data_IF_393624060190
#
_entry.id   IF_393624060190
#
_cell.length_a   1.000
_cell.length_b   1.000
_cell.length_c   1.000
_cell.angle_alpha   90.00
_cell.angle_beta   90.00
_cell.angle_gamma   90.00
#
_symmetry.space_group_name_H-M   'P 1'
#
loop_
_entity.id
_entity.type
_entity.pdbx_description
1 polymer ?
#
# COMPACT_ATOMS: atom_id res chain seq x y z
N UNK A 1 22.54 -34.13 -12.71
CA UNK A 1 21.53 -32.94 -12.80
C UNK A 1 21.68 -32.28 -12.00
N UNK A 2 22.49 -30.74 -12.46
CA UNK A 2 22.99 -29.56 -12.14
C UNK A 2 22.26 -29.35 -10.84
N UNK A 3 22.15 -28.92 -9.89
CA UNK A 3 22.04 -27.83 -9.00
C UNK A 3 21.75 -26.27 -9.75
N UNK A 4 20.46 -26.19 -9.90
CA UNK A 4 20.01 -24.53 -10.45
C UNK A 4 20.45 -24.00 -9.00
N UNK A 5 21.77 -22.55 -9.37
CA UNK A 5 21.76 -21.66 -8.73
C UNK A 5 20.68 -21.62 -7.46
N UNK A 6 21.47 -21.15 -6.25
CA UNK A 6 20.71 -21.32 -4.99
C UNK A 6 19.60 -20.17 -4.99
N UNK A 7 20.13 -19.06 -5.58
CA UNK A 7 18.94 -17.57 -6.01
C UNK A 7 17.45 -18.06 -6.60
N UNK A 8 18.19 -19.50 -7.91
CA UNK A 8 17.12 -19.67 -8.97
C UNK A 8 15.66 -20.77 -7.60
N UNK A 9 16.33 -21.41 -6.80
CA UNK A 9 15.45 -22.19 -6.19
C UNK A 9 14.59 -21.16 -4.97
N UNK A 10 15.45 -19.92 -4.60
CA UNK A 10 14.79 -19.23 -3.43
C UNK A 10 13.66 -18.16 -4.18
N UNK A 11 13.53 -18.06 -5.78
CA UNK A 11 12.47 -17.19 -6.45
C UNK A 11 11.45 -18.17 -6.82
N UNK A 12 11.65 -19.34 -7.45
CA UNK A 12 10.88 -20.01 -7.58
C UNK A 12 9.88 -20.33 -6.45
N UNK A 13 10.58 -20.61 -5.42
CA UNK A 13 9.43 -20.79 -4.21
C UNK A 13 8.26 -19.80 -3.97
N UNK A 14 9.43 -18.38 -3.67
CA UNK A 14 8.28 -17.01 -3.42
C UNK A 14 7.68 -17.00 -4.60
N UNK A 15 7.93 -17.27 -6.04
CA UNK A 15 6.76 -16.81 -6.83
C UNK A 15 5.28 -18.15 -6.61
N UNK A 16 5.76 -19.18 -6.61
CA UNK A 16 5.08 -20.26 -6.36
C UNK A 16 3.96 -19.92 -4.92
N UNK A 17 4.36 -19.67 -3.80
CA UNK A 17 4.09 -18.90 -2.62
C UNK A 17 3.06 -17.74 -2.80
N UNK A 18 3.53 -16.84 -3.69
CA UNK A 18 2.66 -15.92 -3.68
C UNK A 18 1.57 -16.31 -4.78
N UNK A 19 1.63 -17.36 -6.00
CA UNK A 19 0.08 -17.63 -5.74
C UNK A 19 -0.83 -18.33 -5.46
N UNK A 20 0.04 -19.81 -4.51
CA UNK A 20 -0.84 -20.27 -3.59
C UNK A 20 -1.44 -19.71 -2.25
N UNK A 21 -0.62 -18.64 -1.87
CA UNK A 21 -1.31 -17.81 -0.92
C UNK A 21 -1.95 -17.18 -1.23
N UNK A 22 -2.40 -16.23 -2.78
CA UNK A 22 -3.42 -15.52 -3.01
C UNK A 22 -4.51 -16.44 -3.37
N UNK A 23 -4.77 -17.71 -3.84
CA UNK A 23 -5.30 -18.90 -4.37
C UNK A 23 -5.93 -19.01 -2.85
N UNK A 24 -5.34 -19.58 -1.86
CA UNK A 24 -5.86 -20.55 -0.53
C UNK A 24 -6.20 -19.65 0.61
N UNK A 25 -5.33 -18.40 0.50
CA UNK A 25 -5.15 -17.91 1.88
C UNK A 25 -3.74 -18.26 2.72
N UNK A 26 -3.52 -17.64 3.64
CA UNK A 26 -2.58 -18.10 4.65
C UNK A 26 -2.91 -19.49 5.55
N UNK A 27 -4.17 -19.79 5.78
CA UNK A 27 -4.45 -20.83 6.32
C UNK A 27 -4.87 -21.93 5.69
N UNK A 28 -5.55 -21.68 4.79
CA UNK A 28 -5.47 -23.22 3.67
C UNK A 28 -4.22 -23.45 2.68
N UNK A 29 -2.74 -22.45 2.75
CA UNK A 29 -1.87 -22.76 2.53
C UNK A 29 -0.90 -23.72 3.17
N UNK A 30 0.16 -24.63 2.32
CA UNK A 30 0.97 -25.61 2.87
C UNK A 30 2.24 -25.41 2.65
N UNK A 31 3.32 -25.41 3.52
CA UNK A 31 4.68 -25.47 2.73
C UNK A 31 5.33 -26.11 1.34
N UNK A 32 4.34 -27.78 1.60
CA UNK A 32 4.84 -29.07 0.69
C UNK A 32 4.37 -28.68 -0.46
N UNK A 33 3.00 -28.22 -0.89
CA UNK A 33 2.34 -27.49 -1.63
C UNK A 33 2.59 -26.44 -2.34
N UNK A 34 3.70 -25.81 -1.72
CA UNK A 34 4.20 -24.55 -2.36
C UNK A 34 5.46 -25.11 -2.56
N UNK A 35 6.24 -26.09 -2.14
CA UNK A 35 7.40 -26.65 -2.60
C UNK A 35 7.15 -27.50 -3.91
N UNK A 36 6.26 -28.23 -3.83
CA UNK A 36 5.58 -29.13 -5.27
C UNK A 36 5.76 -28.30 -6.24
N UNK A 37 4.78 -27.43 -6.18
CA UNK A 37 4.17 -26.11 -7.01
C UNK A 37 5.60 -25.43 -7.65
N UNK A 38 6.62 -25.04 -6.74
CA UNK A 38 8.18 -24.47 -6.97
C UNK A 38 9.06 -25.30 -7.96
N UNK A 39 8.87 -26.97 -7.88
CA UNK A 39 9.74 -27.94 -7.75
C UNK A 39 10.83 -27.67 -7.43
N UNK A 40 10.63 -27.74 -6.10
CA UNK A 40 11.50 -27.52 -5.08
C UNK A 40 11.10 -28.85 -3.97
N UNK A 41 12.42 -29.44 -3.19
CA UNK A 41 11.67 -29.92 -2.27
C UNK A 41 11.07 -29.04 -0.77
N UNK A 42 10.13 -29.69 -0.02
CA UNK A 42 10.11 -29.11 1.16
C UNK A 42 11.08 -28.85 2.59
N UNK A 43 12.43 -29.70 2.10
CA UNK A 43 13.71 -29.34 2.71
C UNK A 43 14.36 -27.98 2.17
N UNK A 44 14.04 -27.40 0.88
CA UNK A 44 14.80 -26.09 0.89
C UNK A 44 13.48 -25.21 0.70
N UNK A 45 12.35 -25.40 1.32
CA UNK A 45 11.52 -24.13 1.55
C UNK A 45 11.62 -23.78 3.07
N UNK A 46 12.23 -25.12 3.99
CA UNK A 46 12.06 -24.71 5.38
C UNK A 46 13.35 -24.04 5.49
N UNK A 47 14.57 -24.54 4.40
CA UNK A 47 15.82 -23.92 4.91
C UNK A 47 15.85 -22.39 4.37
N UNK A 48 15.15 -21.57 3.07
CA UNK A 48 15.02 -20.46 2.83
C UNK A 48 14.61 -19.90 3.62
N UNK A 49 13.47 -19.78 3.97
CA UNK A 49 12.19 -18.89 5.24
C UNK A 49 11.66 -19.94 6.44
N UNK A 50 12.34 -20.94 6.29
CA UNK A 50 12.21 -21.68 7.92
C UNK A 50 10.59 -22.05 8.30
N UNK A 51 9.94 -21.11 8.09
CA UNK A 51 8.02 -21.25 8.43
C UNK A 51 7.44 -21.03 6.92
N UNK A 52 6.07 -21.93 7.31
CA UNK A 52 5.04 -20.78 6.43
C UNK A 52 4.92 -19.58 6.83
N UNK A 53 4.90 -18.77 8.25
CA UNK A 53 4.50 -17.40 8.25
C UNK A 53 5.45 -16.58 7.77
N UNK A 54 7.28 -16.87 7.99
CA UNK A 54 8.42 -16.65 7.38
C UNK A 54 8.15 -16.38 5.92
N UNK A 55 7.97 -17.60 5.18
CA UNK A 55 7.55 -17.54 3.66
C UNK A 55 6.56 -17.01 3.33
N UNK A 56 4.97 -16.07 4.05
CA UNK A 56 4.31 -15.29 3.93
C UNK A 56 4.82 -13.90 4.12
N UNK A 57 5.00 -13.68 5.18
CA UNK A 57 5.91 -12.08 5.54
C UNK A 57 7.34 -11.40 4.26
N UNK A 58 8.02 -12.99 3.54
CA UNK A 58 8.59 -12.32 2.39
C UNK A 58 8.16 -12.02 1.38
N UNK A 59 7.15 -12.88 1.21
CA UNK A 59 5.65 -12.35 0.06
C UNK A 59 5.46 -11.31 -0.04
N UNK A 60 4.75 -10.65 1.39
CA UNK A 60 4.53 -9.65 1.29
C UNK A 60 5.41 -8.23 1.55
N UNK A 61 6.27 -8.85 1.97
CA UNK A 61 7.77 -7.65 1.41
C UNK A 61 7.92 -7.82 0.38
N UNK A 62 8.00 -8.31 -0.12
CA UNK A 62 8.15 -8.65 -1.99
C UNK A 62 7.38 -7.26 -2.73
N UNK A 63 6.37 -7.85 -2.16
CA UNK A 63 5.13 -7.34 -2.85
C UNK A 63 5.10 -5.64 -2.43
N UNK A 64 5.30 -5.12 -1.53
CA UNK A 64 5.45 -3.59 -1.13
C UNK A 64 6.78 -3.49 -1.48
N UNK A 65 8.29 -3.86 -1.82
CA UNK A 65 8.97 -3.44 -2.77
C UNK A 65 8.98 -3.29 -3.39
N UNK A 66 8.21 -4.38 -4.36
CA UNK A 66 8.31 -3.96 -5.93
C UNK A 66 7.10 -2.74 -5.93
N UNK A 67 5.95 -2.36 -5.32
CA UNK A 67 5.38 -1.23 -5.55
C UNK A 67 6.23 -0.05 -5.43
N UNK A 68 6.47 0.35 -4.22
CA UNK A 68 7.47 1.21 -4.02
C UNK A 68 8.48 1.37 -5.19
N UNK A 69 9.38 0.56 -5.40
CA UNK A 69 10.16 -0.03 -6.53
C UNK A 69 9.14 1.29 -7.91
N UNK A 70 8.22 0.33 -8.26
CA UNK A 70 7.14 1.05 -9.29
C UNK A 70 6.95 2.98 -8.94
N UNK A 71 6.46 2.93 -7.72
CA UNK A 71 6.63 4.36 -7.69
C UNK A 71 7.65 5.44 -7.97
N UNK A 72 8.47 4.81 -7.26
CA UNK A 72 9.98 6.08 -7.44
C UNK A 72 9.81 5.77 -9.13
N UNK A 73 9.85 4.66 -9.96
CA UNK A 73 10.84 4.57 -11.11
C UNK A 73 9.41 5.52 -12.06
N UNK A 74 8.32 5.28 -11.47
CA UNK A 74 7.09 6.18 -12.63
C UNK A 74 7.24 7.64 -12.19
N UNK A 75 6.90 7.36 -11.23
CA UNK A 75 6.75 9.13 -10.07
C UNK A 75 7.82 9.97 -9.58
N UNK A 76 8.58 8.93 -9.40
CA UNK A 76 9.92 9.85 -9.16
C UNK A 76 10.29 9.25 -7.69
N UNK A 77 11.51 9.76 -6.61
CA UNK A 77 11.41 9.85 -5.30
C UNK A 77 11.05 9.78 -4.57
N UNK A 78 10.26 8.86 -3.78
CA UNK A 78 9.60 9.21 -2.39
C UNK A 78 10.41 9.52 -1.70
N UNK A 79 12.03 9.67 -1.45
CA UNK A 79 12.82 9.75 -0.36
C UNK A 79 12.35 10.81 0.47
N UNK A 80 13.08 10.82 1.82
CA UNK A 80 12.38 12.18 2.61
C UNK A 80 12.88 13.65 2.00
N UNK A 81 14.45 13.07 2.05
CA UNK A 81 15.09 14.81 1.26
C UNK A 81 14.91 15.14 0.01
N UNK A 82 14.19 13.95 -1.01
CA UNK A 82 14.15 14.58 -2.11
C UNK A 82 12.87 15.41 -2.47
N UNK A 83 11.64 14.69 -1.66
CA UNK A 83 10.43 15.08 -1.30
C UNK A 83 10.19 16.50 -0.44
N UNK A 84 11.12 16.42 0.04
CA UNK A 84 11.45 18.26 1.10
C UNK A 84 11.72 19.00 -0.20
N UNK A 85 12.34 18.62 -1.33
CA UNK A 85 12.75 20.16 -2.26
C UNK A 85 11.65 20.02 -3.41
N UNK A 86 10.90 19.35 -2.94
CA UNK A 86 9.93 19.41 -4.91
C UNK A 86 9.17 20.66 -4.59
N UNK A 87 8.73 21.35 -5.52
CA UNK A 87 7.67 22.46 -5.78
C UNK A 87 6.36 21.73 -4.96
N UNK A 88 5.13 22.07 -5.20
CA UNK A 88 3.94 21.83 -5.18
C UNK A 88 3.47 21.33 -5.85
N UNK A 89 3.81 22.21 -7.19
CA UNK A 89 3.50 21.01 -8.43
C UNK A 89 4.25 19.75 -8.78
N UNK A 90 4.95 19.65 -8.31
CA UNK A 90 6.39 18.43 -7.96
C UNK A 90 5.17 17.06 -6.96
N UNK A 91 4.96 17.81 -6.20
CA UNK A 91 4.18 16.92 -4.88
C UNK A 91 2.59 16.57 -5.22
N UNK A 92 1.98 17.13 -6.21
CA UNK A 92 0.78 16.32 -7.04
C UNK A 92 0.81 16.08 -8.19
N UNK A 93 2.14 16.25 -8.67
CA UNK A 93 2.45 15.09 -9.90
C UNK A 93 3.29 14.03 -8.86
N UNK A 94 4.07 13.96 -7.70
CA UNK A 94 3.92 12.78 -7.24
C UNK A 94 2.82 11.71 -6.55
N UNK A 95 2.05 12.32 -5.94
CA UNK A 95 0.53 12.00 -5.34
C UNK A 95 0.11 11.15 -6.67
N UNK A 96 -0.42 12.13 -7.71
CA UNK A 96 -1.07 11.43 -8.77
C UNK A 96 -0.55 10.05 -9.06
N UNK A 97 1.03 10.29 -9.59
CA UNK A 97 1.82 9.06 -9.84
C UNK A 97 1.82 7.84 -8.76
N UNK A 98 1.86 7.99 -7.39
CA UNK A 98 1.78 7.13 -6.58
C UNK A 98 0.39 6.29 -6.60
N UNK A 99 -0.55 7.24 -6.76
CA UNK A 99 -1.89 6.97 -7.01
C UNK A 99 -2.66 5.79 -8.16
N UNK A 100 -1.77 6.34 -8.97
CA UNK A 100 -1.76 5.75 -10.43
C UNK A 100 -0.92 4.14 -10.46
N UNK A 101 0.50 4.31 -9.93
CA UNK A 101 1.22 3.29 -9.84
C UNK A 101 0.54 1.94 -8.73
N UNK A 102 -0.31 2.60 -7.45
CA UNK A 102 -1.06 1.96 -6.85
C UNK A 102 -2.08 0.90 -7.20
N UNK A 103 -3.46 2.19 -8.21
CA UNK A 103 -4.32 1.00 -9.25
C UNK A 103 -4.12 0.33 -9.96
N UNK A 104 -3.13 0.50 -10.73
CA UNK A 104 -2.15 -0.29 -12.11
C UNK A 104 -2.00 -1.64 -10.90
N UNK A 105 -0.89 -1.97 -9.83
CA UNK A 105 -0.42 -2.43 -9.36
C UNK A 105 -1.54 -3.37 -8.48
N UNK A 106 -3.48 -2.92 -8.01
CA UNK A 106 -4.39 -3.21 -7.76
C UNK A 106 -5.37 -3.70 -8.34
N UNK A 107 -5.29 -3.41 -9.69
CA UNK A 107 -5.87 -3.99 -10.63
C UNK A 107 -5.93 -4.65 -12.06
N UNK A 108 -4.32 -4.21 -12.40
CA UNK A 108 -3.99 -5.52 -13.44
C UNK A 108 -2.94 -5.98 -13.40
N UNK A 109 -2.26 -5.73 -11.99
CA UNK A 109 -1.21 -7.33 -11.86
C UNK A 109 -2.20 -8.36 -12.07
N UNK A 110 -1.44 -9.95 -13.21
CA UNK A 110 -1.21 -10.98 -13.05
C UNK A 110 -2.06 -11.29 -11.76
N UNK A 111 -3.02 -11.51 -11.35
CA UNK A 111 -3.22 -12.57 -10.15
C UNK A 111 -3.21 -12.49 -9.02
N UNK A 112 -2.29 -11.83 -8.44
CA UNK A 112 -1.75 -12.22 -6.84
C UNK A 112 -1.38 -11.14 -6.00
N UNK A 113 -0.86 -10.23 -6.70
CA UNK A 113 -0.16 -9.16 -5.98
C UNK A 113 -1.92 -8.21 -4.62
N UNK A 114 -2.34 -7.81 -5.76
CA UNK A 114 -3.49 -7.04 -5.03
C UNK A 114 -4.53 -8.16 -4.28
N UNK A 115 -4.36 -9.30 -4.97
CA UNK A 115 -5.18 -10.48 -3.98
C UNK A 115 -4.96 -10.51 -2.64
N UNK A 116 -3.49 -10.74 -2.26
CA UNK A 116 -3.11 -11.10 -1.23
C UNK A 116 -3.22 -10.06 -0.09
N UNK A 117 -3.08 -8.88 -0.26
CA UNK A 117 -3.47 -8.02 0.45
C UNK A 117 -4.78 -7.45 1.09
N UNK A 118 -5.88 -7.85 -0.21
CA UNK A 118 -7.22 -7.99 0.15
C UNK A 118 -7.95 -8.67 1.31
N UNK A 119 -7.64 -9.81 0.93
CA UNK A 119 -7.44 -11.49 1.79
C UNK A 119 -7.08 -10.58 3.23
N UNK A 120 -5.90 -10.02 3.35
CA UNK A 120 -4.96 -9.85 4.19
C UNK A 120 -6.25 -8.84 5.66
N UNK A 121 -6.05 -7.80 4.73
CA UNK A 121 -7.09 -7.20 5.16
C UNK A 121 -8.98 -7.37 5.56
N UNK A 122 -9.38 -8.37 4.90
CA UNK A 122 -10.24 -9.17 5.01
C UNK A 122 -10.33 -10.39 6.16
N UNK A 123 -9.66 -10.87 5.79
CA UNK A 123 -9.41 -12.48 6.69
C UNK A 123 -8.01 -12.31 7.42
N UNK A 124 -8.18 -11.31 8.48
CA UNK A 124 -6.39 -11.22 9.18
C UNK A 124 -6.00 -12.44 9.54
N UNK A 125 -4.84 -12.75 8.83
CA UNK A 125 -3.89 -13.42 9.42
C UNK A 125 -2.60 -13.51 11.26
N UNK A 126 -2.28 -14.21 11.29
CA UNK A 126 -1.74 -14.17 12.61
C UNK A 126 -0.19 -13.10 12.10
N UNK A 127 0.03 -13.18 11.22
CA UNK A 127 1.51 -12.68 10.54
C UNK A 127 1.04 -10.86 9.90
N UNK A 128 -0.20 -10.18 10.27
CA UNK A 128 -1.17 -9.25 10.09
C UNK A 128 -0.17 -7.93 10.87
N UNK A 129 0.42 -8.34 12.19
CA UNK A 129 0.91 -7.10 12.89
C UNK A 129 2.34 -7.50 12.46
N UNK A 130 3.41 -7.90 12.12
CA UNK A 130 4.39 -8.23 11.32
C UNK A 130 3.62 -6.90 10.10
N UNK A 131 3.61 -7.83 9.02
CA UNK A 131 3.21 -7.21 7.63
C UNK A 131 3.34 -5.40 7.93
N UNK A 132 2.07 -5.05 9.24
CA UNK A 132 1.98 -3.57 9.06
C UNK A 132 2.61 -2.86 9.27
N UNK A 133 4.01 -3.37 10.69
CA UNK A 133 5.49 -2.72 10.93
C UNK A 133 6.30 -2.54 9.83
N UNK A 134 5.86 -3.96 9.13
CA UNK A 134 7.29 -3.83 8.14
C UNK A 134 7.36 -3.69 6.84
N UNK A 135 6.06 -3.45 6.60
CA UNK A 135 5.59 -3.08 4.99
C UNK A 135 4.64 -2.01 4.60
N UNK A 136 3.59 -2.18 5.64
CA UNK A 136 2.21 -0.98 5.35
C UNK A 136 2.76 0.47 5.88
N UNK A 137 3.13 0.05 7.51
CA UNK A 137 3.81 1.66 8.07
C UNK A 137 4.52 2.63 7.56
N UNK A 138 5.75 1.82 6.99
CA UNK A 138 6.91 2.44 6.19
C UNK A 138 6.44 3.36 4.66
N UNK A 139 5.28 2.66 3.74
CA UNK A 139 4.78 3.16 2.54
C UNK A 139 3.52 4.36 2.93
N UNK A 140 2.56 4.09 4.41
CA UNK A 140 1.97 4.66 5.45
C UNK A 140 2.60 6.49 5.31
N UNK A 141 3.70 6.15 6.05
CA UNK A 141 4.56 7.46 6.42
C UNK A 141 5.24 8.15 5.30
N UNK A 142 5.65 7.70 4.57
CA UNK A 142 6.19 8.19 2.92
C UNK A 142 4.83 9.63 2.66
N UNK A 143 3.88 8.53 2.27
CA UNK A 143 2.34 9.35 2.19
C UNK A 143 1.94 10.27 2.89
N UNK A 144 2.01 10.07 4.27
CA UNK A 144 1.41 11.18 5.17
C UNK A 144 2.23 13.07 5.12
N UNK A 145 4.11 11.85 4.72
CA UNK A 145 5.14 13.08 4.43
C UNK A 145 4.67 13.81 3.02
N UNK A 146 4.37 13.39 2.29
CA UNK A 146 3.75 14.19 1.11
C UNK A 146 2.69 14.56 1.30
N UNK A 147 1.84 14.52 1.82
CA UNK A 147 0.67 15.47 2.34
C UNK A 147 1.11 16.71 3.08
N UNK A 148 1.82 15.94 3.91
CA UNK A 148 2.53 17.34 5.22
C UNK A 148 2.72 18.17 4.78
N UNK A 149 3.58 17.85 3.06
CA UNK A 149 3.95 19.14 2.49
C UNK A 149 3.30 20.12 1.78
N UNK A 150 2.34 18.81 1.59
CA UNK A 150 1.40 19.95 0.16
C UNK A 150 0.72 20.46 1.06
N UNK A 151 0.08 20.46 2.68
CA UNK A 151 -1.11 21.14 3.69
C UNK A 151 -0.31 21.38 4.70
N UNK A 152 0.35 21.61 4.52
CA UNK A 152 1.48 21.95 6.19
C UNK A 152 0.66 22.55 7.16
N UNK A 153 -0.78 23.42 7.06
CA UNK A 153 -1.53 23.41 8.18
C UNK A 153 -2.49 22.71 8.79
N UNK A 154 -2.47 21.18 8.09
CA UNK A 154 -3.18 20.09 8.78
C UNK A 154 -2.65 19.65 9.82
N UNK A 155 -3.14 19.08 10.74
CA UNK A 155 -2.82 17.96 12.00
C UNK A 155 -2.14 17.03 11.91
N UNK A 156 -1.05 16.46 12.35
CA UNK A 156 -0.97 14.95 12.14
C UNK A 156 -2.10 13.72 12.05
N UNK A 157 -3.14 13.87 12.89
CA UNK A 157 -4.62 13.44 12.75
C UNK A 157 -5.49 13.50 11.91
N UNK A 158 -5.27 14.57 10.98
CA UNK A 158 -6.02 15.38 9.41
C UNK A 158 -5.21 14.70 8.31
N UNK A 159 -4.03 14.55 8.18
CA UNK A 159 -3.22 14.12 7.43
C UNK A 159 -3.42 12.48 7.33
N UNK A 160 -3.32 11.95 8.34
CA UNK A 160 -3.66 10.21 8.52
C UNK A 160 -5.21 10.24 8.33
N UNK A 161 -5.81 10.88 8.37
CA UNK A 161 -7.30 10.85 7.91
C UNK A 161 -7.53 10.40 6.42
N UNK A 162 -6.48 11.73 5.97
CA UNK A 162 -6.47 11.97 4.30
C UNK A 162 -5.80 10.66 3.98
N UNK A 163 -4.94 10.59 4.57
CA UNK A 163 -4.20 9.32 4.00
C UNK A 163 -5.07 8.28 3.51
N UNK A 164 -5.44 7.52 5.39
CA UNK A 164 -6.88 6.89 4.75
C UNK A 164 -7.60 6.76 3.93
N UNK A 165 -8.33 7.82 3.38
CA UNK A 165 -9.23 8.43 3.10
C UNK A 165 -8.77 8.10 1.02
N UNK A 166 -7.71 8.35 0.88
CA UNK A 166 -7.01 7.88 -0.63
C UNK A 166 -7.13 6.40 -0.27
N UNK A 167 -6.03 6.17 0.60
CA UNK A 167 -5.61 4.24 0.17
C UNK A 167 -7.08 3.72 0.42
N UNK A 168 -8.62 4.21 1.01
CA UNK A 168 -10.06 3.74 1.26
C UNK A 168 -10.54 3.93 -0.35
N UNK A 169 -10.15 4.45 -1.19
CA UNK A 169 -10.50 4.88 -2.72
C UNK A 169 -9.89 4.18 -3.00
N UNK A 170 -8.53 3.61 -2.90
CA UNK A 170 -7.56 2.81 -4.21
C UNK A 170 -8.17 1.25 -4.21
N UNK A 171 -8.31 0.69 -2.62
CA UNK A 171 -8.92 -0.31 -2.42
C UNK A 171 -10.64 -0.58 -2.67
N UNK A 172 -11.28 0.59 -2.54
CA UNK A 172 -12.56 0.19 -3.05
C UNK A 172 -12.58 -0.22 -4.52
N UNK A 173 -12.19 0.19 -5.64
CA UNK A 173 -11.76 -0.27 -6.99
C UNK A 173 -11.37 -1.65 -7.27
N UNK A 174 -10.85 -2.10 -6.29
CA UNK A 174 -10.50 -3.93 -6.32
C UNK A 174 -11.47 -4.62 -5.22
N UNK A 175 -11.98 -4.07 -4.54
CA UNK A 175 -12.79 -5.26 -3.73
C UNK A 175 -14.48 -4.83 -4.02
N UNK A 176 -14.64 -3.97 -4.36
CA UNK A 176 -15.94 -4.34 -5.47
C UNK A 176 -16.07 -4.27 -7.15
N UNK A 177 -15.08 -4.56 -7.39
CA UNK A 177 -14.77 -5.20 -8.75
C UNK A 177 -15.91 -5.58 -9.83
N UNK A 178 -16.21 -6.86 -8.67
CA UNK A 178 -17.57 -7.21 -9.21
C UNK A 178 -18.38 -6.97 -9.84
N UNK A 179 -19.13 -5.96 -8.88
CA UNK A 179 -19.95 -4.94 -9.03
C UNK A 179 -20.25 -3.99 -9.59
N UNK A 180 -19.20 -3.33 -9.45
CA UNK A 180 -18.82 -2.09 -10.72
C UNK A 180 -18.42 -2.26 -11.87
N UNK A 181 -18.30 -3.82 -12.47
CA UNK A 181 -18.46 -4.56 -13.56
C UNK A 181 -19.66 -4.73 -14.32
N UNK A 182 -20.47 -5.21 -13.04
CA UNK A 182 -21.79 -5.22 -13.38
C UNK A 182 -22.42 -4.21 -13.70
N UNK A 183 -22.55 -3.10 -12.79
CA UNK A 183 -22.85 -1.52 -13.02
C UNK A 183 -22.22 -1.31 -14.39
N UNK A 184 -21.32 -1.69 -15.00
CA UNK A 184 -21.11 -0.85 -16.34
C UNK A 184 -21.12 -1.82 -17.39
N UNK A 185 -21.81 -3.25 -17.00
CA UNK A 185 -22.20 -3.80 -18.10
C UNK A 185 -21.03 -4.67 -18.84
N UNK A 186 -20.03 -4.64 -18.61
CA UNK A 186 -18.66 -5.39 -18.82
C UNK A 186 -18.05 -6.00 -18.31
N UNK A 187 -17.22 -7.11 -18.76
CA UNK A 187 -16.29 -7.70 -17.99
C UNK A 187 -14.99 -7.39 -17.74
N UNK A 188 -14.31 -6.79 -18.04
CA UNK A 188 -13.48 -6.27 -17.42
C UNK A 188 -13.53 -4.52 -17.91
N UNK A 189 -12.56 -3.66 -17.14
CA UNK A 189 -12.49 -2.40 -17.20
C UNK A 189 -12.04 -1.68 -18.07
N UNK A 190 -12.76 -0.65 -18.65
CA UNK A 190 -12.56 -0.28 -20.38
C UNK A 190 -10.68 0.27 -20.00
N UNK A 191 -10.36 0.27 -21.41
CA UNK A 191 -8.86 1.06 -21.41
C UNK A 191 -9.10 2.55 -21.25
N UNK A 192 -7.99 3.07 -20.38
CA UNK A 192 -7.67 4.01 -19.85
C UNK A 192 -8.26 4.39 -18.64
N UNK A 193 -9.23 3.22 -18.34
CA UNK A 193 -10.18 3.37 -16.52
C UNK A 193 -9.35 3.77 -15.85
N UNK A 194 -8.51 3.35 -15.01
CA UNK A 194 -7.20 3.37 -14.17
C UNK A 194 -6.36 5.23 -14.09
N UNK A 195 -6.41 5.18 -15.39
CA UNK A 195 -5.93 6.82 -15.55
C UNK A 195 -6.77 7.97 -14.96
N UNK A 196 -8.04 7.59 -15.35
CA UNK A 196 -9.05 8.37 -15.24
C UNK A 196 -9.75 8.04 -14.19
N UNK A 197 -9.32 6.80 -13.33
CA UNK A 197 -9.98 7.09 -11.53
C UNK A 197 -8.67 7.20 -11.03
N UNK A 198 -7.31 7.44 -11.44
CA UNK A 198 -6.23 8.12 -10.50
C UNK A 198 -6.28 9.57 -10.26
N UNK A 199 -7.16 10.20 -12.00
CA UNK A 199 -6.47 11.37 -11.81
C UNK A 199 -7.96 12.24 -11.13
N UNK A 200 -9.28 11.57 -11.50
CA UNK A 200 -10.23 11.75 -10.57
C UNK A 200 -9.94 11.66 -8.83
N UNK A 201 -9.46 10.56 -8.77
CA UNK A 201 -8.83 10.73 -7.11
C UNK A 201 -8.23 11.43 -6.47
N UNK A 202 -6.78 12.03 -7.43
CA UNK A 202 -6.45 13.04 -6.78
C UNK A 202 -6.80 14.47 -6.68
N UNK A 203 -8.04 14.47 -7.78
CA UNK A 203 -8.40 15.94 -7.91
C UNK A 203 -9.68 15.50 -6.48
N UNK A 204 -10.03 14.88 -6.17
CA UNK A 204 -10.79 15.19 -5.39
C UNK A 204 -10.54 14.77 -4.13
N UNK A 205 -9.08 14.45 -3.68
CA UNK A 205 -8.51 14.31 -2.50
C UNK A 205 -7.71 15.28 -2.19
N UNK A 206 -7.39 16.30 -3.34
CA UNK A 206 -6.62 17.45 -3.43
C UNK A 206 -7.50 18.44 -3.14
N UNK A 207 -8.44 18.95 -3.19
CA UNK A 207 -9.97 19.37 -3.07
C UNK A 207 -10.39 18.89 -1.73
N UNK A 208 -10.22 17.97 -1.37
CA UNK A 208 -10.87 17.93 0.08
C UNK A 208 -9.65 18.01 1.50
N UNK A 209 -7.85 18.39 0.95
CA UNK A 209 -7.00 18.63 1.44
C UNK A 209 -6.81 20.11 2.09
N UNK A 210 -7.14 20.78 0.41
CA UNK A 210 -7.08 21.97 0.47
C UNK A 210 -8.40 22.25 1.24
N UNK A 211 -9.56 22.21 1.59
CA UNK A 211 -10.87 22.39 1.95
C UNK A 211 -10.23 22.60 3.61
N UNK A 212 -10.10 21.28 4.10
CA UNK A 212 -9.23 21.23 5.63
C UNK A 212 -8.57 22.64 5.97
N UNK A 213 -7.30 22.33 5.38
CA UNK A 213 -6.42 23.35 5.54
C UNK A 213 -6.79 25.41 5.32
N UNK A 214 -7.62 25.03 4.29
CA UNK A 214 -8.44 26.70 4.53
C UNK A 214 -9.10 26.52 5.86
N UNK A 215 -10.13 25.90 6.38
CA UNK A 215 -10.78 25.77 7.75
C UNK A 215 -9.43 26.05 8.55
N UNK A 216 -8.51 25.31 8.52
CA UNK A 216 -7.38 25.48 9.65
C UNK A 216 -7.32 26.95 9.84
N UNK A 217 -6.61 27.32 8.70
CA UNK A 217 -6.14 28.93 8.64
C UNK A 217 -7.19 29.76 9.14
N UNK A 218 -8.46 29.32 9.00
CA UNK A 218 -9.55 30.29 9.81
C UNK A 218 -9.65 30.14 11.09
N UNK A 219 -9.31 29.19 11.57
CA UNK A 219 -9.58 28.59 12.85
C UNK A 219 -8.87 30.01 13.49
N UNK A 220 -8.89 30.67 14.76
CA UNK A 220 -8.18 31.11 15.77
C UNK A 220 -6.96 30.12 16.45
N UNK A 221 -6.25 30.03 16.57
CA UNK A 221 -5.19 29.53 17.50
C UNK A 221 -5.96 29.01 19.27
N UNK A 222 -6.05 27.96 19.46
CA UNK A 222 -6.63 27.53 20.71
C UNK A 222 -6.20 28.55 21.75
N UNK A 223 -6.95 29.24 22.73
CA UNK A 223 -7.06 30.19 23.84
C UNK A 223 -6.31 28.91 25.03
N UNK A 224 -4.76 28.89 25.25
CA UNK A 224 -3.83 28.09 26.24
C UNK A 224 -4.64 28.71 27.03
N UNK A 225 -5.81 27.91 28.09
CA UNK A 225 -5.87 28.68 29.14
C UNK A 225 -4.50 29.02 30.45
N UNK A 226 -4.78 29.91 30.68
CA UNK A 226 -3.83 30.55 31.87
C UNK A 226 -4.31 29.86 32.75
N UNK A 227 -3.06 29.60 33.61
CA UNK A 227 -2.76 28.78 34.54
C UNK A 227 -3.60 29.57 36.16
N UNK A 228 -4.54 29.29 36.19
CA UNK A 228 -5.21 30.64 36.97
C UNK A 228 -3.99 30.44 38.12
N UNK A 229 -3.33 31.61 38.84
CA UNK A 229 -2.01 31.81 39.56
C UNK A 229 -2.58 31.11 40.95
N UNK A 230 -1.88 30.20 41.42
CA UNK A 230 -2.19 29.47 43.07
C UNK A 230 -2.02 30.44 43.74
N UNK A 231 -3.23 31.39 44.28
CA UNK A 231 -2.32 32.76 45.47
C UNK A 231 -2.59 31.82 46.27
N UNK A 232 -0.98 31.71 46.82
CA UNK A 232 -0.42 31.48 48.09
C UNK A 232 -1.19 32.06 49.36
N UNK A 233 -1.75 31.32 50.66
CA UNK A 233 -2.08 31.68 52.24
C UNK A 233 -1.18 31.21 52.16
#
# INVERSE_FOLDING_TARGET
MAQAPRSATRARLLEAATAVFAERGFRGATLREIAERAGANLAAANYYFRSKEGLYLEVARHQFEALEARIEHEGGSTRPEDVDRLPRSGLIDLLRSWIQTALETLLEAPGHHGTLMVRELTEPSEALPQIVRGSIDPLRHRMERLLTRLAPELSSTDIERCTRSIVGQLYFYRTHRAALLLLLGRGDYPRGFIREIAEHITEFSLGGIERLAARRRAQPPARIPRRAGRRSR
#
